data_IF_251397146725
#
_entry.id   IF_251397146725
#
_cell.length_a   1.000
_cell.length_b   1.000
_cell.length_c   1.000
_cell.angle_alpha   90.00
_cell.angle_beta   90.00
_cell.angle_gamma   90.00
#
_symmetry.space_group_name_H-M   'P 1'
#
loop_
_entity.id
_entity.type
_entity.pdbx_description
1 polymer ?
#
# COMPACT_ATOMS: atom_id res chain seq x y z
N UNK A 1 5.86 13.38 -0.74
CA UNK A 1 4.63 13.00 0.35
C UNK A 1 4.49 11.14 -0.06
N UNK A 2 3.82 10.76 -0.75
CA UNK A 2 3.87 8.98 -0.71
C UNK A 2 5.16 8.31 -1.58
N UNK A 3 5.95 9.56 -2.46
CA UNK A 3 7.04 8.85 -2.55
C UNK A 3 8.59 8.42 -2.18
N UNK A 4 8.34 9.29 -1.19
CA UNK A 4 9.91 8.81 -0.30
C UNK A 4 9.84 7.71 1.11
N UNK A 5 9.15 7.52 1.16
CA UNK A 5 9.09 6.28 2.70
C UNK A 5 8.39 5.07 2.21
N UNK A 6 8.18 4.82 0.80
CA UNK A 6 8.07 3.56 0.87
C UNK A 6 8.94 3.18 0.14
N UNK A 7 9.88 1.71 0.85
CA UNK A 7 10.70 1.20 -0.10
C UNK A 7 10.01 0.69 -1.74
N UNK A 8 11.20 0.65 -2.48
CA UNK A 8 10.49 0.33 -4.09
C UNK A 8 9.96 -0.87 -3.82
N UNK A 9 10.05 -2.08 -3.24
CA UNK A 9 9.35 -2.89 -3.34
C UNK A 9 8.05 -2.89 -2.53
N UNK A 10 7.71 -2.38 -1.90
CA UNK A 10 6.70 -1.68 -1.13
C UNK A 10 5.57 -0.81 -2.36
N UNK A 11 6.88 -0.29 -3.06
CA UNK A 11 6.09 0.96 -3.98
C UNK A 11 5.21 0.16 -5.37
N UNK A 12 5.96 -0.77 -5.56
CA UNK A 12 5.62 -1.90 -6.54
C UNK A 12 4.05 -2.31 -6.26
N UNK A 13 4.75 -3.18 -5.18
CA UNK A 13 3.43 -3.89 -4.38
C UNK A 13 1.91 -3.36 -4.40
N UNK A 14 1.87 -2.03 -4.28
CA UNK A 14 1.00 -0.93 -3.54
C UNK A 14 0.35 -0.69 -5.58
N UNK A 15 0.87 -0.60 -6.60
CA UNK A 15 0.86 -0.01 -7.60
C UNK A 15 -0.12 -1.28 -8.38
N UNK A 16 1.10 -2.46 -7.76
CA UNK A 16 0.56 -3.80 -8.65
C UNK A 16 -0.93 -4.11 -7.75
N UNK A 17 -1.40 -3.70 -7.00
CA UNK A 17 -2.95 -4.15 -6.65
C UNK A 17 -3.62 -2.84 -6.61
N UNK A 18 -3.39 -1.70 -6.94
CA UNK A 18 -4.71 -0.58 -7.07
C UNK A 18 -4.53 -0.61 -8.71
N UNK A 19 -4.16 -1.05 -9.32
CA UNK A 19 -4.36 -1.10 -10.85
C UNK A 19 -5.38 -2.06 -10.82
N UNK A 20 -6.01 -2.80 -9.91
CA UNK A 20 -7.05 -3.26 -9.79
C UNK A 20 -7.39 -4.25 -10.94
N UNK A 21 -6.45 -4.47 -11.59
CA UNK A 21 -6.43 -5.90 -12.98
C UNK A 21 -6.01 -7.20 -12.79
N UNK A 22 -5.12 -7.02 -11.50
CA UNK A 22 -4.11 -8.37 -11.05
C UNK A 22 -4.47 -8.91 -10.03
N UNK A 23 -4.57 -10.57 -9.72
CA UNK A 23 -4.95 -11.16 -8.71
C UNK A 23 -3.98 -10.91 -7.94
N UNK A 24 -3.84 -11.05 -6.14
CA UNK A 24 -3.25 -11.02 -5.12
C UNK A 24 -1.83 -11.63 -5.62
N UNK A 25 -2.50 -13.00 -5.74
CA UNK A 25 -1.89 -14.56 -6.38
C UNK A 25 -0.85 -13.96 -7.12
N UNK A 26 -1.12 -13.39 -8.59
CA UNK A 26 0.01 -13.35 -9.52
C UNK A 26 0.56 -11.75 -9.21
N UNK A 27 0.10 -11.06 -8.46
CA UNK A 27 1.44 -10.06 -7.95
C UNK A 27 2.16 -10.67 -7.03
N UNK A 28 1.78 -11.82 -6.27
CA UNK A 28 2.96 -12.29 -5.87
C UNK A 28 4.07 -13.02 -6.25
N UNK A 29 3.29 -13.85 -7.15
CA UNK A 29 3.90 -14.38 -8.10
C UNK A 29 5.40 -13.87 -8.93
N UNK A 30 4.52 -12.73 -9.50
CA UNK A 30 5.64 -11.44 -10.36
C UNK A 30 6.72 -11.23 -9.37
N UNK A 31 6.31 -10.97 -7.92
CA UNK A 31 7.26 -9.93 -6.78
C UNK A 31 7.95 -10.91 -6.37
N UNK A 32 8.34 -12.61 -6.78
CA UNK A 32 8.96 -13.74 -6.17
C UNK A 32 8.38 -13.67 -4.74
N UNK A 33 7.37 -13.54 -4.35
CA UNK A 33 7.16 -13.88 -2.94
C UNK A 33 5.63 -14.33 -2.63
N UNK A 34 5.01 -14.87 -1.76
CA UNK A 34 3.61 -15.54 -1.54
C UNK A 34 3.02 -14.71 -0.97
N UNK A 35 1.84 -15.08 -1.00
CA UNK A 35 0.45 -14.14 -0.76
C UNK A 35 0.36 -13.72 0.95
N UNK A 36 1.04 -14.19 1.30
CA UNK A 36 0.97 -13.51 2.87
C UNK A 36 2.07 -12.87 3.42
N UNK A 37 3.05 -13.28 3.01
CA UNK A 37 4.36 -11.78 2.57
C UNK A 37 3.66 -10.87 1.91
N UNK A 38 3.05 -10.98 1.00
CA UNK A 38 2.24 -9.99 -0.04
C UNK A 38 1.72 -9.43 0.74
N UNK A 39 0.41 -9.90 1.36
CA UNK A 39 -0.14 -9.49 2.43
C UNK A 39 0.41 -8.54 3.38
N UNK A 40 1.45 -8.66 4.21
CA UNK A 40 1.81 -8.20 5.16
C UNK A 40 2.67 -6.69 4.73
N UNK A 41 3.67 -7.05 3.67
CA UNK A 41 4.04 -5.80 2.79
C UNK A 41 3.34 -5.04 2.52
N UNK A 42 1.89 -4.95 1.99
CA UNK A 42 0.98 -4.08 1.62
C UNK A 42 0.41 -3.63 2.66
N UNK A 43 0.16 -4.22 3.75
CA UNK A 43 -0.35 -3.91 5.11
C UNK A 43 0.50 -3.12 6.35
N UNK A 44 1.98 -3.44 6.26
CA UNK A 44 2.69 -2.47 6.32
C UNK A 44 3.33 -1.00 5.76
N UNK A 45 2.95 -1.20 4.69
CA UNK A 45 3.15 0.23 3.84
C UNK A 45 1.65 0.87 3.79
N UNK A 46 0.87 0.26 4.35
CA UNK A 46 -0.56 1.54 4.30
C UNK A 46 -0.60 2.33 5.80
N UNK A 47 0.17 1.23 6.86
CA UNK A 47 0.57 1.79 8.25
C UNK A 47 1.35 3.11 8.39
N UNK A 48 2.08 2.54 7.59
CA UNK A 48 3.42 3.89 7.18
C UNK A 48 2.45 5.24 6.48
N UNK A 49 1.93 4.91 5.42
CA UNK A 49 1.44 5.67 4.94
C UNK A 49 0.39 6.43 5.39
N UNK A 50 -0.59 5.70 6.57
CA UNK A 50 -1.28 6.36 7.54
C UNK A 50 -0.72 7.31 8.63
N UNK A 51 -0.08 6.62 9.03
CA UNK A 51 1.01 7.50 10.11
C UNK A 51 1.34 8.94 9.75
N UNK A 52 2.04 8.69 8.79
CA UNK A 52 2.40 10.20 7.82
C UNK A 52 1.75 10.94 7.24
N UNK A 53 0.46 10.96 7.37
CA UNK A 53 -0.56 11.37 6.77
C UNK A 53 -0.74 12.00 8.02
N UNK A 54 -1.32 11.43 9.12
CA UNK A 54 -1.65 11.95 10.60
C UNK A 54 -0.41 12.98 11.26
N UNK A 55 0.54 13.11 10.77
CA UNK A 55 2.04 13.82 11.40
C UNK A 55 1.74 15.21 10.39
N UNK A 56 1.45 15.11 9.14
CA UNK A 56 1.00 16.11 8.22
C UNK A 56 -0.13 16.78 8.74
N UNK A 57 -0.77 15.91 9.76
CA UNK A 57 -2.11 17.18 10.24
C UNK A 57 -3.47 16.59 9.24
N UNK A 58 -3.01 15.59 8.17
CA UNK A 58 -4.74 15.44 7.82
C UNK A 58 -5.51 14.57 8.82
N UNK A 59 -6.34 14.64 8.85
CA UNK A 59 -7.66 13.90 9.43
C UNK A 59 -7.79 12.39 9.18
N UNK A 60 -8.04 11.40 9.98
CA UNK A 60 -8.90 10.06 9.42
C UNK A 60 -9.26 9.80 8.59
N UNK A 61 -10.48 10.76 8.37
CA UNK A 61 -11.57 10.65 7.24
C UNK A 61 -11.23 11.21 6.17
N UNK A 62 -10.05 11.87 6.39
CA UNK A 62 -9.49 12.72 4.76
C UNK A 62 -8.53 11.83 4.15
N UNK A 63 -7.90 10.61 5.45
CA UNK A 63 -6.90 9.68 5.00
C UNK A 63 -8.16 8.80 4.13
N UNK A 64 -9.04 8.33 5.03
CA UNK A 64 -9.74 7.09 4.75
C UNK A 64 -10.11 7.51 3.54
N UNK A 65 -10.78 8.64 3.00
CA UNK A 65 -10.75 9.28 1.68
C UNK A 65 -10.53 8.98 0.72
N UNK A 66 -9.16 9.33 0.71
CA UNK A 66 -7.58 8.83 -0.04
C UNK A 66 -7.51 7.99 -0.41
N UNK A 67 -8.02 7.10 0.47
CA UNK A 67 -8.05 5.13 0.33
C UNK A 67 -8.71 4.68 -0.68
N UNK A 68 -10.00 5.44 -0.95
CA UNK A 68 -11.21 5.11 -1.72
C UNK A 68 -11.25 3.40 -0.73
N UNK A 69 -11.73 3.90 0.88
CA UNK A 69 -12.38 2.54 1.40
C UNK A 69 -13.65 3.22 1.94
N UNK A 70 -14.00 3.65 1.26
CA UNK A 70 -15.78 4.33 1.97
C UNK A 70 -17.11 3.55 1.22
#
# INVERSE_FOLDING_TARGET
>A
VIHEDLTDRQRDAILAVMAGGMPLEEVARRMGTNRNALYKLIHDARKHLKQQLLEEGLSMDEILSAFNIS
#
